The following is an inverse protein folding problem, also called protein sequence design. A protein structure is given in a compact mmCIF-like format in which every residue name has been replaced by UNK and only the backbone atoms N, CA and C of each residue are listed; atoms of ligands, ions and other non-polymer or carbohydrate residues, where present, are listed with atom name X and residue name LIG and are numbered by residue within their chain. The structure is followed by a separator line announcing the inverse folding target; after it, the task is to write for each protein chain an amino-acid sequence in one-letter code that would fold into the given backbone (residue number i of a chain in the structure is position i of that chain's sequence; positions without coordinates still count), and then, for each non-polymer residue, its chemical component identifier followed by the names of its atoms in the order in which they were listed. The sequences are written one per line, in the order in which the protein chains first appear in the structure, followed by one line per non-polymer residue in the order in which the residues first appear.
data_IF_073310507168
#
_entry.id   IF_073310507168
#
_cell.length_a   1.000
_cell.length_b   1.000
_cell.length_c   1.000
_cell.angle_alpha   90.00
_cell.angle_beta   90.00
_cell.angle_gamma   90.00
#
_symmetry.space_group_name_H-M   'P 1'
#
loop_
_entity.id
_entity.type
_entity.pdbx_description
1 polymer ?
#
# COMPACT_ATOMS: atom_id res chain seq x y z
N UNK A 1 -64.52 -3.78 9.36
CA UNK A 1 -64.14 -4.94 9.11
C UNK A 1 -62.36 -4.79 9.02
N UNK A 2 -61.40 -5.11 10.20
CA UNK A 2 -60.59 -4.76 10.01
C UNK A 2 -59.50 -5.72 9.70
N UNK A 3 -58.94 -5.65 9.12
CA UNK A 3 -57.41 -6.78 9.15
C UNK A 3 -56.07 -5.61 9.45
N UNK A 4 -55.83 -6.18 10.18
CA UNK A 4 -54.88 -6.09 10.99
C UNK A 4 -53.40 -7.21 10.36
N UNK A 5 -52.36 -6.60 9.10
CA UNK A 5 -50.90 -7.40 9.11
C UNK A 5 -50.12 -7.20 10.19
N UNK A 6 -49.49 -7.20 10.64
CA UNK A 6 -48.43 -7.43 11.55
C UNK A 6 -47.65 -8.18 10.84
N UNK A 7 -46.24 -7.39 10.28
CA UNK A 7 -44.85 -7.62 9.66
C UNK A 7 -44.32 -8.10 10.66
N UNK A 8 -43.48 -9.39 11.24
CA UNK A 8 -42.86 -10.19 12.12
C UNK A 8 -41.41 -9.90 11.24
N UNK A 9 -40.88 -9.03 12.22
CA UNK A 9 -39.40 -8.65 12.25
C UNK A 9 -38.25 -9.48 12.28
N UNK A 10 -37.80 -10.19 11.23
CA UNK A 10 -36.74 -11.24 11.75
C UNK A 10 -35.46 -11.19 12.40
N UNK A 11 -35.78 -11.30 14.05
CA UNK A 11 -34.99 -11.57 14.73
C UNK A 11 -33.16 -11.41 14.17
N UNK A 12 -32.28 -10.66 14.44
CA UNK A 12 -30.77 -10.93 13.85
C UNK A 12 -29.94 -11.38 14.80
N UNK A 13 -30.04 -12.97 14.26
CA UNK A 13 -28.56 -13.72 14.97
C UNK A 13 -27.27 -12.92 14.97
N UNK A 14 -26.56 -12.76 16.32
CA UNK A 14 -25.61 -12.29 16.43
C UNK A 14 -24.67 -13.46 16.22
N UNK A 15 -23.80 -13.30 15.00
CA UNK A 15 -22.86 -14.44 14.85
C UNK A 15 -21.66 -14.10 15.90
N UNK A 16 -21.41 -14.70 16.97
CA UNK A 16 -20.53 -14.59 18.21
C UNK A 16 -18.82 -15.21 17.37
N UNK A 17 -18.20 -14.38 16.55
CA UNK A 17 -17.16 -14.67 15.91
C UNK A 17 -16.11 -14.67 17.17
N UNK A 18 -15.82 -16.02 17.42
CA UNK A 18 -14.97 -16.47 18.07
C UNK A 18 -13.66 -16.21 17.82
N UNK A 19 -13.26 -15.05 18.72
CA UNK A 19 -11.60 -14.17 18.35
C UNK A 19 -10.28 -15.32 18.87
N UNK A 20 -10.83 -16.44 18.68
CA UNK A 20 -9.56 -17.54 18.95
C UNK A 20 -9.10 -18.54 18.35
N UNK A 21 -8.03 -18.97 18.00
CA UNK A 21 -7.33 -19.62 17.24
C UNK A 21 -7.62 -21.36 17.40
N UNK A 22 -7.17 -22.45 16.55
CA UNK A 22 -7.36 -23.70 17.20
C UNK A 22 -6.85 -23.81 18.31
N UNK A 23 -5.19 -23.25 18.90
CA UNK A 23 -4.69 -23.49 19.62
C UNK A 23 -4.96 -22.51 21.18
N UNK A 24 -6.22 -22.02 21.06
CA UNK A 24 -6.70 -20.87 22.34
C UNK A 24 -6.35 -19.90 22.43
N UNK A 25 -4.88 -19.07 21.54
CA UNK A 25 -4.40 -17.81 21.48
C UNK A 25 -5.76 -17.13 20.72
N UNK A 26 -5.35 -15.61 21.40
CA UNK A 26 -6.07 -14.52 20.87
C UNK A 26 -5.27 -14.07 19.58
N UNK A 27 -6.18 -14.62 18.75
CA UNK A 27 -5.58 -13.99 16.98
C UNK A 27 -4.84 -12.43 17.35
N UNK A 28 -5.21 -11.53 18.14
CA UNK A 28 -4.61 -9.86 18.15
C UNK A 28 -3.22 -10.18 19.07
N UNK A 29 -3.02 -11.13 20.00
CA UNK A 29 -1.50 -11.32 20.64
C UNK A 29 -0.44 -11.73 18.97
N UNK A 30 -0.87 -12.61 18.47
CA UNK A 30 -0.18 -13.03 17.51
C UNK A 30 0.36 -12.16 16.45
N UNK A 31 -0.63 -11.07 16.17
CA UNK A 31 0.02 -9.94 15.46
C UNK A 31 0.70 -9.03 16.40
N UNK A 32 0.33 -8.81 17.42
CA UNK A 32 0.89 -7.95 18.18
C UNK A 32 2.43 -8.18 18.86
N UNK A 33 3.04 -9.67 18.58
CA UNK A 33 4.16 -10.55 18.58
C UNK A 33 4.99 -10.50 17.65
N UNK A 34 4.47 -10.54 16.60
CA UNK A 34 4.97 -10.60 15.02
C UNK A 34 5.38 -8.77 14.44
N UNK A 35 4.66 -7.99 14.98
CA UNK A 35 4.89 -6.45 14.84
C UNK A 35 6.06 -5.72 15.19
N UNK A 36 5.70 -6.61 16.75
CA UNK A 36 7.38 -6.61 17.41
C UNK A 36 8.73 -7.01 16.61
N UNK A 37 8.47 -8.11 16.29
CA UNK A 37 9.84 -8.46 16.30
C UNK A 37 9.86 -8.22 14.57
N UNK A 38 9.55 -7.23 13.79
CA UNK A 38 9.99 -7.00 12.73
C UNK A 38 10.36 -5.84 13.01
N UNK A 39 10.01 -4.67 14.05
CA UNK A 39 10.35 -3.69 14.74
C UNK A 39 12.08 -3.89 14.94
N UNK A 40 11.94 -4.49 15.60
CA UNK A 40 13.54 -5.45 15.95
C UNK A 40 14.67 -5.42 15.10
N UNK A 41 13.98 -6.32 13.82
CA UNK A 41 14.91 -6.32 12.94
C UNK A 41 15.40 -5.06 12.13
N UNK A 42 14.45 -4.38 11.83
CA UNK A 42 14.84 -3.09 11.22
C UNK A 42 15.96 -2.21 12.14
N UNK A 43 15.63 -1.94 13.35
CA UNK A 43 16.39 -1.16 14.31
C UNK A 43 18.13 -1.99 14.01
N UNK A 44 18.31 -2.91 14.15
CA UNK A 44 19.34 -3.89 13.86
C UNK A 44 20.34 -3.72 12.29
N UNK A 45 19.05 -3.34 11.39
CA UNK A 45 19.41 -3.11 10.17
C UNK A 45 20.55 -1.20 9.68
N UNK A 46 19.39 -0.58 10.66
CA UNK A 46 19.92 0.73 10.89
C UNK A 46 21.28 0.97 11.23
N UNK A 47 21.57 0.19 12.43
CA UNK A 47 22.83 -0.12 13.52
C UNK A 47 23.97 -0.56 12.10
N UNK A 48 24.09 -1.23 11.15
CA UNK A 48 25.30 -1.61 10.23
C UNK A 48 25.12 -0.83 8.87
N UNK A 49 24.80 0.50 8.95
CA UNK A 49 25.24 1.35 7.40
C UNK A 49 25.82 2.84 8.05
N UNK A 50 26.77 2.52 8.77
CA UNK A 50 27.65 4.38 8.30
C UNK A 50 29.11 3.69 7.90
N UNK A 51 29.64 4.10 6.67
CA UNK A 51 30.39 4.48 6.05
C UNK A 51 31.04 4.25 4.57
N UNK A 52 31.00 5.80 3.82
CA UNK A 52 30.96 5.68 2.58
C UNK A 52 31.72 7.27 2.53
N UNK A 53 32.40 7.29 1.60
CA UNK A 53 33.37 8.39 1.77
C UNK A 53 33.00 9.77 0.71
N UNK A 54 33.91 11.17 1.13
CA UNK A 54 33.56 12.41 1.00
C UNK A 54 34.30 12.39 -0.33
N UNK A 55 34.30 12.94 -1.20
CA UNK A 55 34.14 13.67 -2.48
C UNK A 55 34.51 15.36 -2.42
N UNK A 56 35.45 15.45 -3.22
CA UNK A 56 36.28 17.47 -2.78
C UNK A 56 35.65 17.85 -4.05
N UNK A 57 35.46 18.85 -3.89
CA UNK A 57 35.55 20.34 -4.29
C UNK A 57 36.20 20.63 -5.31
N UNK A 58 36.33 21.11 -6.00
CA UNK A 58 37.31 21.77 -7.21
C UNK A 58 36.40 23.44 -7.57
N UNK A 59 37.61 24.14 -6.99
CA UNK A 59 37.31 25.55 -7.45
C UNK A 59 37.71 26.03 -9.01
N UNK A 60 37.20 26.92 -9.73
CA UNK A 60 37.28 27.64 -10.53
C UNK A 60 37.01 29.54 -10.81
N UNK A 61 37.81 30.17 -11.18
CA UNK A 61 37.16 31.20 -11.23
C UNK A 61 36.09 31.89 -11.64
N UNK A 62 36.34 33.48 -11.50
CA UNK A 62 34.94 34.49 -11.59
C UNK A 62 35.67 35.67 -12.67
N UNK A 63 34.46 35.71 -13.44
CA UNK A 63 35.11 37.05 -14.34
C UNK A 63 34.35 38.17 -13.77
N UNK A 64 34.84 39.80 -13.51
CA UNK A 64 34.21 41.06 -14.00
C UNK A 64 32.82 41.38 -13.75
N UNK A 65 32.42 42.11 -13.04
CA UNK A 65 30.68 43.19 -12.43
C UNK A 65 30.85 43.93 -13.76
N UNK A 66 29.75 43.87 -13.91
CA UNK A 66 28.91 44.52 -14.52
C UNK A 66 27.42 44.49 -13.85
N UNK A 67 27.17 45.72 -13.40
CA UNK A 67 26.10 45.85 -12.43
C UNK A 67 24.82 45.53 -12.87
N UNK A 68 24.49 44.45 -13.21
CA UNK A 68 23.15 43.63 -13.52
C UNK A 68 21.91 43.77 -12.35
N UNK A 69 20.93 44.39 -12.31
CA UNK A 69 19.87 44.03 -11.40
C UNK A 69 19.19 42.33 -11.36
N UNK A 70 19.37 42.14 -10.15
CA UNK A 70 19.96 40.66 -9.85
C UNK A 70 18.37 40.15 -10.41
N UNK A 71 18.39 39.38 -11.67
CA UNK A 71 16.74 38.82 -12.15
C UNK A 71 15.99 37.60 -10.96
N UNK A 72 14.67 37.71 -10.66
CA UNK A 72 13.91 36.82 -9.97
C UNK A 72 14.52 35.55 -9.78
N UNK A 73 15.39 34.86 -10.89
CA UNK A 73 16.14 33.66 -10.59
C UNK A 73 17.37 33.42 -10.00
N UNK A 74 18.01 34.82 -10.06
CA UNK A 74 18.98 35.09 -9.13
C UNK A 74 18.94 35.36 -7.55
N UNK A 75 18.06 35.84 -7.36
CA UNK A 75 17.38 36.46 -5.83
C UNK A 75 16.95 34.66 -5.32
N UNK A 76 16.31 34.38 -6.12
CA UNK A 76 16.01 32.83 -5.15
C UNK A 76 17.13 31.53 -5.29
N UNK A 77 18.08 31.86 -6.54
CA UNK A 77 19.29 31.40 -6.29
C UNK A 77 19.92 31.88 -5.10
N UNK A 78 20.35 32.93 -4.80
CA UNK A 78 21.06 33.23 -3.44
C UNK A 78 20.44 33.38 -2.21
N UNK A 79 19.04 32.41 -2.11
CA UNK A 79 18.67 32.30 -1.04
C UNK A 79 18.76 30.92 -0.80
N UNK A 80 18.72 30.39 -1.74
CA UNK A 80 19.30 28.80 -1.74
C UNK A 80 20.37 28.72 -1.14
N UNK A 81 21.52 28.92 -1.87
CA UNK A 81 22.77 29.35 -1.35
C UNK A 81 23.06 29.94 0.24
N UNK A 82 22.53 30.83 0.15
CA UNK A 82 22.55 31.69 1.86
C UNK A 82 21.77 30.15 2.60
N UNK A 83 20.83 29.58 2.26
CA UNK A 83 20.47 28.37 3.41
C UNK A 83 20.86 27.22 3.41
N UNK A 84 21.73 26.96 2.11
CA UNK A 84 22.86 25.96 2.20
C UNK A 84 23.88 26.46 3.23
N UNK A 85 24.40 27.12 3.34
CA UNK A 85 25.48 28.04 4.11
C UNK A 85 25.13 27.77 5.80
N UNK A 86 23.66 27.89 5.58
CA UNK A 86 23.23 28.09 7.23
C UNK A 86 22.96 26.28 7.62
N UNK A 87 23.11 25.52 6.71
CA UNK A 87 22.99 24.03 7.19
C UNK A 87 21.81 23.41 7.21
N UNK A 88 21.41 24.18 6.59
CA UNK A 88 19.48 24.22 6.10
C UNK A 88 19.25 23.25 5.07
N UNK A 89 18.93 21.75 4.97
CA UNK A 89 18.51 21.22 3.74
C UNK A 89 18.15 22.18 2.53
N UNK A 90 18.22 21.75 1.50
CA UNK A 90 17.56 22.91 0.45
C UNK A 90 15.88 22.66 0.40
N UNK A 91 15.54 21.27 0.51
CA UNK A 91 13.65 21.20 1.25
C UNK A 91 13.82 21.93 1.81
N UNK A 92 14.15 22.30 3.45
CA UNK A 92 13.20 22.77 4.41
C UNK A 92 13.80 24.36 3.55
N UNK A 93 14.12 25.16 3.10
CA UNK A 93 13.71 26.09 1.97
C UNK A 93 12.57 26.40 1.43
N UNK A 94 12.18 25.16 0.94
CA UNK A 94 10.84 25.12 0.56
C UNK A 94 9.90 25.24 1.24
N UNK A 95 9.85 25.10 2.58
CA UNK A 95 8.92 24.69 3.76
C UNK A 95 8.33 26.52 4.18
N UNK A 96 9.38 27.23 4.45
CA UNK A 96 8.85 28.31 5.13
C UNK A 96 8.35 29.28 4.19
N UNK A 97 8.05 28.94 2.98
CA UNK A 97 6.86 29.66 1.91
C UNK A 97 5.14 29.52 2.72
N UNK A 98 5.44 30.01 3.60
CA UNK A 98 3.71 29.86 4.54
C UNK A 98 2.90 30.88 3.17
N UNK A 99 2.93 30.43 2.27
CA UNK A 99 1.95 31.02 1.23
C UNK A 99 0.93 30.19 1.16
N UNK A 100 -0.78 30.54 0.96
CA UNK A 100 -1.72 29.71 0.68
C UNK A 100 -1.64 29.50 -0.89
N UNK A 101 -0.71 29.76 -1.79
CA UNK A 101 -0.40 29.79 -2.79
C UNK A 101 0.09 27.98 -2.83
N UNK A 102 0.43 27.24 -1.69
CA UNK A 102 1.29 25.76 -1.80
C UNK A 102 0.00 24.99 -1.15
N UNK A 103 -0.94 25.46 -1.06
CA UNK A 103 -1.86 24.21 -0.26
C UNK A 103 -1.74 22.60 -0.99
N UNK A 104 -2.64 22.77 -2.77
CA UNK A 104 -2.32 21.74 -3.50
C UNK A 104 -1.08 21.22 -3.40
N UNK A 105 -0.21 22.04 -3.45
CA UNK A 105 1.17 21.46 -3.67
C UNK A 105 1.55 20.24 -2.25
N UNK A 106 1.27 20.58 -1.45
CA UNK A 106 1.79 20.34 0.03
C UNK A 106 0.48 18.56 -0.06
N UNK A 107 -0.71 18.73 -0.24
CA UNK A 107 -1.23 18.10 0.08
C UNK A 107 -1.13 17.17 -1.23
N UNK A 108 -0.82 17.63 -2.52
CA UNK A 108 0.08 16.14 -3.29
C UNK A 108 0.64 15.42 -3.00
N UNK A 109 1.83 16.48 -2.29
CA UNK A 109 3.43 15.39 -1.62
C UNK A 109 2.84 14.44 -0.73
N UNK A 110 1.95 14.72 0.02
CA UNK A 110 1.41 14.01 1.33
C UNK A 110 0.78 12.82 0.52
N UNK A 111 0.15 12.64 -0.38
CA UNK A 111 -0.39 11.65 -1.57
C UNK A 111 0.55 11.14 -1.98
N UNK A 112 1.38 11.75 -2.45
CA UNK A 112 2.78 11.10 -3.42
C UNK A 112 3.31 10.32 -2.33
N UNK A 113 3.71 10.48 -1.00
CA UNK A 113 4.26 9.39 -0.28
C UNK A 113 3.65 7.71 0.19
N UNK A 114 2.24 8.43 0.07
CA UNK A 114 1.61 7.23 0.63
C UNK A 114 0.84 6.34 -0.83
N UNK A 115 1.51 6.85 -1.82
CA UNK A 115 1.49 5.87 -3.38
C UNK A 115 2.71 5.35 -2.90
N UNK A 116 4.03 5.83 -2.81
CA UNK A 116 4.52 5.57 -3.07
C UNK A 116 5.14 4.27 -2.13
N UNK A 117 5.01 4.09 -0.62
CA UNK A 117 4.59 3.48 0.33
C UNK A 117 3.94 2.21 -0.05
N UNK A 118 2.44 2.44 -0.72
CA UNK A 118 1.80 1.31 -0.91
C UNK A 118 2.11 0.61 -2.15
N UNK A 119 2.81 1.06 -3.32
CA UNK A 119 3.02 0.46 -4.28
C UNK A 119 4.65 -0.49 -3.79
N UNK A 120 5.28 0.12 -2.55
CA UNK A 120 6.25 -0.44 -2.08
C UNK A 120 6.39 -1.77 -1.13
N UNK A 121 4.45 -1.94 -1.18
CA UNK A 121 4.70 -3.28 0.13
C UNK A 121 5.13 -4.34 -0.52
N UNK A 122 5.11 -5.10 -1.82
CA UNK A 122 5.27 -6.23 -2.33
C UNK A 122 6.56 -6.26 -3.37
N UNK A 123 7.01 -5.68 -2.99
CA UNK A 123 8.27 -4.53 -3.53
C UNK A 123 8.44 -4.15 -5.04
N UNK A 124 7.19 -3.61 -5.59
CA UNK A 124 6.94 -2.72 -6.35
C UNK A 124 5.97 -3.14 -7.77
N UNK A 125 5.31 -2.84 -8.72
CA UNK A 125 4.29 -3.20 -9.12
C UNK A 125 4.18 -4.34 -10.33
N UNK A 126 5.86 -4.59 -10.17
CA UNK A 126 6.06 -5.28 -11.21
C UNK A 126 6.32 -6.78 -10.64
N UNK A 127 6.48 -7.13 -9.43
CA UNK A 127 6.59 -8.51 -8.53
C UNK A 127 5.73 -8.83 -8.05
N UNK A 128 4.12 -7.76 -8.11
CA UNK A 128 3.01 -8.06 -7.63
C UNK A 128 2.37 -9.55 -8.16
N UNK A 129 2.44 -9.81 -9.51
CA UNK A 129 1.75 -11.09 -10.19
C UNK A 129 2.40 -12.03 -9.06
N UNK A 130 3.80 -12.54 -9.27
CA UNK A 130 4.61 -13.11 -8.60
C UNK A 130 4.10 -13.24 -6.86
N UNK A 131 4.56 -12.38 -6.37
CA UNK A 131 3.92 -12.50 -5.16
C UNK A 131 2.82 -12.41 -4.29
N UNK A 132 1.92 -12.30 -5.36
CA UNK A 132 0.13 -12.67 -5.01
C UNK A 132 -0.10 -14.07 -5.10
N UNK A 133 1.02 -14.60 -5.81
CA UNK A 133 0.83 -16.20 -5.98
C UNK A 133 1.68 -17.11 -5.14
N UNK A 134 2.67 -16.35 -4.92
CA UNK A 134 3.75 -16.89 -3.65
C UNK A 134 2.86 -16.86 -2.81
N UNK A 135 2.48 -15.69 -2.24
CA UNK A 135 1.90 -15.56 -0.70
C UNK A 135 0.27 -16.87 -0.12
N UNK A 136 -0.63 -16.16 -2.04
CA UNK A 136 -1.34 -17.50 -1.40
C UNK A 136 -1.05 -18.76 -1.40
N UNK A 137 -0.16 -19.38 -2.08
CA UNK A 137 0.20 -20.98 -1.57
C UNK A 137 0.95 -20.44 -0.46
N UNK A 138 1.31 -19.76 0.15
CA UNK A 138 1.93 -20.10 1.85
C UNK A 138 0.47 -19.94 2.59
N UNK A 139 -0.40 -18.87 2.09
CA UNK A 139 -1.76 -18.65 2.62
C UNK A 139 -2.51 -20.40 3.10
N UNK A 140 -2.75 -21.17 1.95
CA UNK A 140 -3.32 -22.25 1.56
C UNK A 140 -2.49 -23.53 2.63
N UNK A 141 -0.91 -23.08 2.53
CA UNK A 141 0.00 -23.61 3.79
C UNK A 141 -0.46 -23.24 5.51
N UNK A 142 -0.44 -22.35 5.63
CA UNK A 142 -0.38 -21.54 6.95
C UNK A 142 -1.26 -20.54 7.77
N UNK A 143 -2.04 -19.72 7.02
CA UNK A 143 -2.78 -18.60 7.54
C UNK A 143 -4.37 -18.55 6.98
N UNK A 144 -4.82 -19.54 6.60
CA UNK A 144 -5.56 -19.30 6.02
C UNK A 144 -6.27 -18.62 4.62
N UNK A 145 -6.36 -19.14 3.64
CA UNK A 145 -6.99 -18.52 2.67
C UNK A 145 -8.01 -17.58 2.54
N UNK A 146 -9.17 -17.34 3.53
CA UNK A 146 -10.05 -16.22 3.54
C UNK A 146 -9.06 -15.06 4.33
N UNK A 147 -8.27 -15.45 5.30
CA UNK A 147 -7.78 -13.93 5.86
C UNK A 147 -6.55 -13.46 4.86
N UNK A 148 -6.38 -14.27 4.07
CA UNK A 148 -5.40 -13.95 2.79
C UNK A 148 -6.20 -12.61 1.64
N UNK A 149 -7.32 -13.52 1.56
CA UNK A 149 -8.40 -12.66 0.36
C UNK A 149 -8.48 -11.06 0.94
N UNK A 150 -8.97 -11.35 2.57
CA UNK A 150 -9.08 -9.85 3.23
C UNK A 150 -8.08 -8.71 3.26
N UNK A 151 -6.96 -9.73 3.46
CA UNK A 151 -5.99 -8.15 3.49
C UNK A 151 -5.24 -7.78 2.00
N UNK A 152 -5.70 -9.11 1.27
CA UNK A 152 -5.55 -8.28 -0.33
C UNK A 152 -6.35 -7.44 -0.98
N UNK A 153 -7.84 -7.50 -0.41
CA UNK A 153 -8.55 -6.77 -0.69
C UNK A 153 -8.70 -5.20 -0.28
N UNK A 154 -8.24 -5.35 1.08
CA UNK A 154 -8.07 -4.23 1.80
C UNK A 154 -7.12 -3.59 1.34
N UNK A 155 -5.56 -4.16 0.14
CA UNK A 155 -4.88 -3.20 -0.13
C UNK A 155 -5.27 -2.79 -1.68
N UNK A 156 -6.33 -3.48 -2.06
CA UNK A 156 -7.07 -2.25 -3.54
C UNK A 156 -7.93 -1.31 -2.85
N UNK A 157 -8.23 -1.64 -1.60
CA UNK A 157 -8.94 -0.40 -1.47
C UNK A 157 -8.47 0.70 -0.56
N UNK A 158 -7.09 0.53 -0.40
CA UNK A 158 -6.25 1.44 -0.37
C UNK A 158 -5.86 2.44 -1.35
N UNK A 159 -5.87 1.24 -2.25
CA UNK A 159 -5.29 1.84 -3.67
C UNK A 159 -6.59 2.80 -4.18
N UNK A 160 -7.48 2.51 -4.43
CA UNK A 160 -8.93 2.97 -4.60
C UNK A 160 -9.23 4.35 -4.34
N UNK A 161 -8.52 4.23 -2.69
CA UNK A 161 -9.00 5.47 -1.36
C UNK A 161 -8.33 6.49 -2.41
N UNK A 162 -6.62 6.61 -2.28
CA UNK A 162 -5.62 6.87 -2.68
C UNK A 162 -5.68 7.71 -4.16
N UNK A 163 -6.45 6.93 -5.23
CA UNK A 163 -6.53 7.45 -6.80
C UNK A 163 -7.98 8.29 -6.37
N UNK A 164 -8.95 8.33 -5.12
CA UNK A 164 -10.17 9.20 -5.05
C UNK A 164 -9.33 10.36 -5.05
N UNK A 165 -8.30 10.60 -3.77
CA UNK A 165 -7.92 11.87 -3.35
C UNK A 165 -7.26 11.91 -4.35
N UNK A 166 -6.35 11.86 -5.22
CA UNK A 166 -5.24 11.93 -5.98
C UNK A 166 -6.35 12.70 -7.22
N UNK A 167 -7.66 12.77 -7.37
CA UNK A 167 -8.71 12.93 -8.03
C UNK A 167 -9.29 14.76 -7.43
N UNK A 168 -9.50 13.97 -6.50
CA UNK A 168 -9.99 15.20 -5.79
C UNK A 168 -9.64 16.41 -5.23
N UNK A 169 -8.19 16.67 -6.15
CA UNK A 169 -7.23 17.74 -5.56
C UNK A 169 -8.25 19.03 -6.84
N UNK A 170 -8.62 19.72 -5.38
CA UNK A 170 -9.31 21.30 -5.94
C UNK A 170 -9.42 22.27 -5.34
N UNK A 171 -7.69 22.12 -4.56
CA UNK A 171 -7.36 23.34 -3.70
C UNK A 171 -6.61 24.49 -4.77
N UNK A 172 -6.06 25.32 -4.23
CA UNK A 172 -5.25 26.60 -4.31
C UNK A 172 -4.01 26.22 -5.54
N UNK A 173 -4.68 25.93 -6.83
CA UNK A 173 -3.01 26.11 -7.26
C UNK A 173 -1.68 26.71 -7.15
N UNK A 174 -0.47 26.59 -7.70
CA UNK A 174 0.34 27.53 -7.20
C UNK A 174 0.64 28.11 -8.72
N UNK A 175 0.96 29.42 -8.20
CA UNK A 175 1.36 31.23 -9.35
C UNK A 175 1.81 30.74 -10.36
N UNK A 176 3.01 30.05 -10.29
CA UNK A 176 4.13 29.91 -11.02
C UNK A 176 3.36 28.64 -12.51
N UNK A 177 3.02 28.81 -13.57
CA UNK A 177 2.89 28.24 -14.54
C UNK A 177 3.55 26.86 -14.63
N UNK A 178 4.70 26.79 -14.69
CA UNK A 178 5.64 25.26 -14.69
C UNK A 178 5.57 24.43 -13.52
N UNK A 179 4.97 25.02 -12.07
CA UNK A 179 4.70 24.32 -11.12
C UNK A 179 3.37 23.35 -11.37
N UNK A 180 2.45 24.20 -12.22
CA UNK A 180 0.74 23.27 -12.26
C UNK A 180 0.91 22.92 -13.24
N UNK A 181 2.06 22.99 -14.25
CA UNK A 181 2.18 21.28 -15.46
C UNK A 181 2.86 20.34 -14.62
N UNK A 182 4.20 20.56 -13.77
CA UNK A 182 4.41 19.84 -13.47
C UNK A 182 3.60 19.22 -12.11
N UNK A 183 2.80 19.27 -11.49
CA UNK A 183 1.94 18.94 -10.89
C UNK A 183 1.08 18.10 -11.68
N UNK A 184 0.21 18.26 -12.53
CA UNK A 184 -0.68 17.66 -13.62
C UNK A 184 0.10 16.65 -14.08
N UNK A 185 1.53 16.47 -14.29
CA UNK A 185 2.24 15.52 -15.42
C UNK A 185 2.77 14.18 -13.74
N UNK A 186 2.66 14.97 -12.98
CA UNK A 186 3.18 14.15 -11.60
C UNK A 186 1.94 13.35 -11.18
N UNK A 187 0.61 13.92 -10.72
CA UNK A 187 -0.01 13.50 -10.82
C UNK A 187 -0.66 12.34 -11.63
N UNK A 188 -0.82 12.87 -13.14
CA UNK A 188 -1.27 11.85 -14.25
C UNK A 188 -0.88 10.47 -13.61
N UNK A 189 0.79 10.53 -13.65
CA UNK A 189 1.87 9.18 -13.92
C UNK A 189 1.47 8.70 -12.37
N UNK A 190 0.62 8.77 -11.24
CA UNK A 190 0.56 8.75 -10.24
C UNK A 190 -0.93 8.20 -10.08
N UNK A 191 -1.34 8.55 -11.02
CA UNK A 191 -2.79 7.66 -11.38
C UNK A 191 -2.28 6.52 -12.09
N UNK A 192 -2.19 6.76 -12.90
CA UNK A 192 -1.68 5.76 -14.38
C UNK A 192 -1.12 4.27 -13.45
N UNK A 193 -0.42 4.48 -12.32
CA UNK A 193 0.43 3.89 -11.41
C UNK A 193 -0.74 2.78 -10.43
N UNK A 194 -1.62 4.02 -9.81
CA UNK A 194 -2.49 3.31 -8.65
C UNK A 194 -3.68 2.42 -9.86
N UNK A 195 -4.07 3.03 -11.00
CA UNK A 195 -4.95 2.57 -11.90
C UNK A 195 -4.40 1.00 -12.19
N UNK A 196 -3.44 0.67 -12.38
CA UNK A 196 -2.66 -0.39 -13.14
C UNK A 196 -2.38 -1.11 -11.76
N UNK A 197 -2.11 -0.68 -10.58
CA UNK A 197 -1.92 -1.77 -9.49
C UNK A 197 -2.75 -2.17 -8.78
N UNK A 198 -4.05 -1.37 -8.95
CA UNK A 198 -5.42 -2.18 -8.76
C UNK A 198 -6.24 -2.97 -9.33
N UNK A 199 -6.38 -2.53 -10.63
CA UNK A 199 -6.38 -3.80 -11.62
C UNK A 199 -5.71 -5.12 -11.78
N UNK A 200 -4.36 -4.98 -11.54
CA UNK A 200 -3.82 -5.70 -11.30
C UNK A 200 -4.43 -6.62 -9.91
N UNK A 201 -4.68 -6.44 -9.19
CA UNK A 201 -5.22 -7.22 -8.10
C UNK A 201 -6.52 -7.39 -8.09
N UNK A 202 -7.30 -6.76 -8.44
CA UNK A 202 -8.95 -7.40 -9.10
C UNK A 202 -9.15 -8.14 -10.02
N UNK A 203 -7.94 -8.41 -10.88
CA UNK A 203 -7.82 -9.21 -12.74
C UNK A 203 -7.30 -10.43 -11.51
N UNK A 204 -6.37 -10.48 -11.14
CA UNK A 204 -5.38 -11.75 -10.94
C UNK A 204 -5.70 -12.09 -9.34
N UNK A 205 -6.09 -11.99 -8.27
CA UNK A 205 -6.97 -12.47 -7.28
C UNK A 205 -7.82 -13.59 -7.73
N UNK A 206 -8.90 -13.01 -8.11
CA UNK A 206 -10.01 -13.99 -8.88
C UNK A 206 -10.28 -14.89 -9.81
N UNK A 207 -8.71 -15.10 -10.72
CA UNK A 207 -7.99 -16.21 -11.53
C UNK A 207 -7.02 -17.32 -10.66
N UNK A 208 -6.82 -16.72 -9.28
CA UNK A 208 -6.15 -17.72 -8.68
C UNK A 208 -6.65 -18.69 -8.18
N UNK A 209 -6.66 -19.96 -8.77
CA UNK A 209 -7.09 -21.20 -8.87
C UNK A 209 -7.71 -21.69 -7.48
N UNK A 210 -8.84 -21.56 -7.27
CA UNK A 210 -9.38 -21.88 -5.56
C UNK A 210 -8.55 -23.24 -5.79
N UNK A 211 -7.76 -23.73 -5.77
CA UNK A 211 -6.64 -24.91 -4.86
C UNK A 211 -7.47 -25.34 -3.62
N UNK A 212 -7.69 -24.57 -3.08
CA UNK A 212 -8.58 -25.02 -1.67
C UNK A 212 -9.85 -25.95 -1.77
N UNK A 213 -10.55 -25.06 -2.60
CA UNK A 213 -11.77 -25.99 -3.26
C UNK A 213 -11.60 -27.26 -4.04
N UNK A 214 -10.24 -27.38 -4.86
CA UNK A 214 -10.13 -28.48 -5.67
C UNK A 214 -9.92 -29.73 -4.70
N UNK A 215 -8.76 -28.89 -3.36
CA UNK A 215 -8.25 -29.76 -2.30
C UNK A 215 -9.78 -30.33 -1.48
N UNK A 216 -10.56 -29.55 -1.39
CA UNK A 216 -11.92 -29.86 -0.52
C UNK A 216 -12.61 -30.97 -1.08
N UNK A 217 -12.79 -31.16 -2.83
CA UNK A 217 -13.51 -31.80 -3.21
C UNK A 217 -12.62 -33.19 -3.53
N UNK A 218 -11.24 -33.04 -3.36
CA UNK A 218 -10.63 -34.41 -3.88
C UNK A 218 -10.94 -35.34 -1.89
N UNK A 219 -10.47 -34.29 -1.20
CA UNK A 219 -11.18 -34.80 0.35
C UNK A 219 -12.29 -35.08 0.38
N UNK A 220 -13.18 -34.65 0.34
CA UNK A 220 -14.71 -34.89 0.07
C UNK A 220 -14.92 -36.58 -0.63
N UNK A 221 -14.11 -36.58 -2.21
CA UNK A 221 -14.55 -37.47 -2.83
C UNK A 221 -13.86 -38.44 -2.16
N UNK A 222 -12.41 -38.76 -1.67
CA UNK A 222 -11.42 -39.66 -0.50
C UNK A 222 -12.31 -40.28 0.31
N UNK A 223 -13.14 -39.42 1.50
CA UNK A 223 -14.01 -39.67 2.32
C UNK A 223 -15.24 -40.99 2.23
N UNK A 224 -15.41 -40.24 0.84
CA UNK A 224 -16.98 -40.93 0.58
C UNK A 224 -16.57 -42.20 -0.07
N UNK A 225 -14.96 -42.83 -0.67
CA UNK A 225 -14.72 -43.76 -1.38
C UNK A 225 -14.38 -44.91 -0.49
N UNK A 226 -14.51 -44.60 0.63
CA UNK A 226 -13.80 -45.54 1.83
C UNK A 226 -15.42 -46.26 2.46
N UNK A 227 -16.02 -45.80 2.36
CA UNK A 227 -17.54 -46.67 2.96
C UNK A 227 -17.97 -47.65 1.91
N UNK A 228 -17.26 -47.44 0.50
CA UNK A 228 -17.99 -48.87 -0.38
C UNK A 228 -17.77 -50.18 -0.77
N UNK A 229 -16.10 -50.26 0.32
CA UNK A 229 -15.96 -51.46 -0.13
C UNK A 229 -16.17 -53.22 0.92
N UNK A 230 -16.90 -52.65 2.18
CA UNK A 230 -16.95 -53.58 3.50
C UNK A 230 -18.36 -54.57 3.16
N UNK A 231 -18.94 -53.99 2.39
CA UNK A 231 -20.57 -54.43 1.82
C UNK A 231 -20.31 -55.73 0.89
N UNK A 232 -19.48 -56.80 0.52
CA UNK A 232 -19.23 -58.10 -0.22
C UNK A 232 -19.23 -59.13 1.19
N UNK A 233 -20.06 -59.07 1.82
CA UNK A 233 -20.84 -60.34 2.71
C UNK A 233 -21.27 -61.43 1.76
N UNK A 234 -20.81 -62.57 1.81
CA UNK A 234 -21.48 -64.03 2.38
C UNK A 234 -22.47 -64.04 1.35
N UNK A 235 -22.67 -64.63 0.44
CA UNK A 235 -23.32 -65.28 -0.23
C UNK A 235 -22.15 -66.55 -1.17
N UNK A 236 -21.63 -67.35 -0.31
CA UNK A 236 -21.10 -69.32 -0.58
C UNK A 236 -22.43 -69.69 0.66
N UNK A 237 -23.67 -70.09 0.02
CA UNK A 237 -24.52 -71.66 0.20
C UNK A 237 -24.28 -72.73 -0.95
#
# INVERSE_FOLDING_TARGET
MSHNQSEDSPSGKKRDRSNVDENGRNKDKRYRENKKLRLLALEEAEETTEIGPSLGSSEQDSPSRNLMVPTETQRVGAQILKALKEGKHPFAICEELDSEDFEELRRFRAIEVQVVEWLSKWGGIAHWPEWLEMSYNEAVKYYGVEDWFEQVWDQADKGRRLETRLFEMYGSLPKEHYKVKELYRRSTELLHLLAKATALIEIRVPLIPDKYAIQKIKASQAANSHDSDDNNGLDEY
#
